data_IF_827738880180
#
_entry.id   IF_827738880180
#
_cell.length_a   1.000
_cell.length_b   1.000
_cell.length_c   1.000
_cell.angle_alpha   90.00
_cell.angle_beta   90.00
_cell.angle_gamma   90.00
#
_symmetry.space_group_name_H-M   'P 1'
#
loop_
_entity.id
_entity.type
_entity.pdbx_description
1 polymer ?
#
# COMPACT_ATOMS: atom_id res chain seq x y z
N UNK A 1 -45.19 22.22 30.85
CA UNK A 1 -45.65 21.12 30.15
C UNK A 1 -45.54 21.37 28.56
N UNK A 2 -44.96 22.48 28.06
CA UNK A 2 -45.06 22.85 26.84
C UNK A 2 -43.75 22.35 25.78
N UNK A 3 -42.86 22.61 26.51
CA UNK A 3 -41.67 22.17 26.03
C UNK A 3 -40.87 20.56 25.78
N UNK A 4 -41.57 20.29 26.71
CA UNK A 4 -41.82 18.21 26.03
C UNK A 4 -42.00 18.34 24.83
N UNK A 5 -43.14 18.70 24.49
CA UNK A 5 -43.91 18.58 23.67
C UNK A 5 -43.18 18.86 22.11
N UNK A 6 -42.53 19.84 22.29
CA UNK A 6 -41.75 20.56 21.45
C UNK A 6 -40.04 19.75 21.07
N UNK A 7 -39.83 19.46 21.99
CA UNK A 7 -38.59 18.50 22.04
C UNK A 7 -38.86 17.20 21.62
N UNK A 8 -40.00 16.68 21.97
CA UNK A 8 -40.33 15.12 21.08
C UNK A 8 -40.77 15.46 19.35
N UNK A 9 -41.42 16.52 19.44
CA UNK A 9 -41.78 17.11 17.55
C UNK A 9 -40.21 17.20 17.08
N UNK A 10 -39.11 17.62 17.28
CA UNK A 10 -37.91 18.17 16.95
C UNK A 10 -37.43 16.68 16.95
N UNK A 11 -37.42 15.57 17.76
CA UNK A 11 -36.99 14.33 18.00
C UNK A 11 -37.41 13.40 16.68
N UNK A 12 -38.78 13.54 16.98
CA UNK A 12 -39.49 12.84 15.89
C UNK A 12 -39.25 13.41 14.11
N UNK A 13 -38.83 14.69 14.35
CA UNK A 13 -38.97 14.87 12.90
C UNK A 13 -37.22 14.57 11.88
N UNK A 14 -36.42 14.90 13.44
CA UNK A 14 -35.00 14.19 12.57
C UNK A 14 -34.51 12.57 12.59
N UNK A 15 -35.64 11.19 13.03
CA UNK A 15 -35.80 10.18 12.83
C UNK A 15 -36.67 10.17 11.52
N UNK A 16 -36.82 11.12 11.07
CA UNK A 16 -37.91 10.57 9.95
C UNK A 16 -37.45 11.53 8.98
N UNK A 17 -36.16 12.45 9.30
CA UNK A 17 -35.12 12.71 7.71
C UNK A 17 -33.96 11.92 7.36
N UNK A 18 -33.69 11.38 8.68
CA UNK A 18 -32.62 9.82 8.50
C UNK A 18 -32.93 8.69 8.27
N UNK A 19 -34.46 8.12 8.01
CA UNK A 19 -35.42 7.53 7.16
C UNK A 19 -35.72 7.45 5.68
N UNK A 20 -34.93 8.60 5.26
CA UNK A 20 -35.19 9.18 3.48
C UNK A 20 -33.85 9.58 3.41
N UNK A 21 -32.80 8.75 3.86
CA UNK A 21 -31.48 8.89 3.19
C UNK A 21 -31.37 7.55 2.44
N UNK A 22 -31.54 7.35 0.55
CA UNK A 22 -31.94 6.27 -0.07
C UNK A 22 -30.76 5.26 0.85
N UNK A 23 -30.11 3.52 1.34
CA UNK A 23 -29.54 3.07 1.47
C UNK A 23 -28.08 3.64 1.16
N UNK A 24 -26.85 3.74 1.50
CA UNK A 24 -26.00 3.33 0.62
C UNK A 24 -26.02 2.24 -0.26
N UNK A 25 -25.81 2.23 -1.46
CA UNK A 25 -26.03 0.95 -2.08
C UNK A 25 -24.72 0.50 -2.30
N UNK A 26 -23.89 -0.83 -1.56
CA UNK A 26 -22.96 -1.26 -1.34
C UNK A 26 -23.03 -2.47 -2.85
N UNK A 27 -22.25 -1.73 -3.96
CA UNK A 27 -22.82 -2.80 -5.32
C UNK A 27 -21.93 -3.81 -5.25
N UNK A 28 -21.67 -4.36 -4.43
CA UNK A 28 -21.09 -5.75 -4.70
C UNK A 28 -22.03 -6.95 -4.17
N UNK A 29 -23.10 -6.61 -3.90
CA UNK A 29 -24.00 -7.29 -3.75
C UNK A 29 -23.82 -8.67 -5.37
N UNK A 30 -23.67 -10.09 -5.01
CA UNK A 30 -24.15 -11.33 -5.32
C UNK A 30 -25.69 -11.38 -5.19
N UNK A 31 -25.94 -10.80 -5.40
CA UNK A 31 -27.81 -11.23 -5.64
C UNK A 31 -28.28 -12.41 -5.90
N UNK A 32 -27.50 -13.55 -5.24
CA UNK A 32 -28.22 -14.84 -5.79
C UNK A 32 -29.42 -15.09 -5.62
N UNK A 33 -30.23 -15.73 -6.54
CA UNK A 33 -31.53 -15.76 -6.79
C UNK A 33 -32.45 -16.51 -5.63
N UNK A 34 -32.44 -15.79 -4.93
CA UNK A 34 -33.53 -15.99 -3.68
C UNK A 34 -35.31 -15.98 -3.69
N UNK A 35 -35.31 -16.68 -3.47
CA UNK A 35 -37.18 -17.02 -3.72
C UNK A 35 -37.64 -15.84 -2.65
N UNK A 36 -37.11 -15.19 -1.88
CA UNK A 36 -37.60 -13.87 -1.00
C UNK A 36 -37.82 -12.83 -1.73
N UNK A 37 -36.32 -12.82 -2.47
CA UNK A 37 -35.95 -12.01 -3.41
C UNK A 37 -36.77 -11.71 -5.00
N UNK A 38 -37.38 -12.91 -5.44
CA UNK A 38 -38.30 -13.12 -6.25
C UNK A 38 -39.52 -12.26 -5.66
N UNK A 39 -40.08 -12.39 -4.76
CA UNK A 39 -41.37 -12.30 -3.87
C UNK A 39 -41.22 -10.57 -3.76
N UNK A 40 -40.18 -9.98 -3.22
CA UNK A 40 -40.09 -8.66 -2.80
C UNK A 40 -40.01 -8.04 -4.36
N UNK A 41 -39.75 -8.45 -5.83
CA UNK A 41 -39.91 -7.82 -6.39
C UNK A 41 -41.42 -7.78 -7.69
N UNK A 42 -42.03 -9.01 -7.15
CA UNK A 42 -43.67 -9.06 -7.19
C UNK A 42 -43.87 -8.41 -6.74
N UNK A 43 -43.78 -7.78 -5.46
CA UNK A 43 -44.62 -6.81 -4.62
C UNK A 43 -44.22 -5.10 -4.44
N UNK A 44 -43.21 -5.27 -5.55
CA UNK A 44 -42.63 -3.94 -5.87
C UNK A 44 -41.73 -3.17 -4.43
N UNK A 45 -41.14 -4.57 -3.68
CA UNK A 45 -40.55 -3.95 -2.39
C UNK A 45 -39.09 -4.32 -2.62
N UNK A 46 -37.85 -3.45 -2.41
CA UNK A 46 -36.46 -3.88 -2.49
C UNK A 46 -36.32 -4.60 -1.91
N UNK A 47 -35.01 -5.44 -2.80
CA UNK A 47 -34.77 -6.92 -2.06
C UNK A 47 -34.23 -6.94 -0.77
N UNK A 48 -34.47 -7.85 -0.28
CA UNK A 48 -33.77 -8.24 1.48
C UNK A 48 -32.59 -8.14 1.15
N UNK A 49 -31.91 -7.80 1.89
CA UNK A 49 -30.36 -7.98 1.96
C UNK A 49 -30.38 -9.31 2.66
N UNK A 50 -30.25 -10.37 1.73
CA UNK A 50 -29.82 -11.82 2.96
C UNK A 50 -28.37 -11.90 3.39
N UNK A 51 -28.13 -11.69 5.19
CA UNK A 51 -26.81 -11.96 5.29
C UNK A 51 -25.94 -11.45 4.58
N UNK A 52 -25.78 -10.68 3.91
CA UNK A 52 -24.03 -10.76 2.83
C UNK A 52 -22.94 -10.90 3.57
N UNK A 53 -22.98 -12.16 3.44
CA UNK A 53 -21.49 -12.66 4.11
C UNK A 53 -20.12 -11.85 3.39
N UNK A 54 -19.97 -10.64 4.75
CA UNK A 54 -19.36 -9.67 4.41
C UNK A 54 -17.62 -9.82 4.05
N UNK A 55 -17.71 -9.51 2.91
CA UNK A 55 -16.40 -9.37 2.50
C UNK A 55 -15.03 -10.20 3.10
N UNK A 56 -14.84 -9.94 4.08
CA UNK A 56 -13.99 -9.97 5.53
C UNK A 56 -14.48 -11.38 5.85
N UNK A 57 -15.52 -12.21 5.59
CA UNK A 57 -15.89 -13.87 6.13
C UNK A 57 -15.50 -14.73 5.15
N UNK A 58 -15.24 -14.04 3.78
CA UNK A 58 -14.41 -15.24 2.81
C UNK A 58 -12.98 -15.99 3.90
N UNK A 59 -13.30 -17.58 3.68
CA UNK A 59 -12.44 -18.22 4.20
C UNK A 59 -10.68 -17.64 3.30
N UNK A 60 -10.99 -17.65 2.23
CA UNK A 60 -9.59 -17.20 1.49
C UNK A 60 -8.80 -15.67 2.28
N UNK A 61 -9.64 -14.67 2.25
CA UNK A 61 -9.19 -13.63 2.70
C UNK A 61 -9.14 -13.66 4.50
N UNK A 62 -10.08 -14.48 5.11
CA UNK A 62 -9.57 -15.29 6.53
C UNK A 62 -8.11 -15.50 6.35
N UNK A 63 -8.00 -16.41 5.69
CA UNK A 63 -6.47 -16.74 5.78
C UNK A 63 -5.18 -16.07 5.36
N UNK A 64 -5.79 -15.16 4.10
CA UNK A 64 -4.60 -14.65 4.10
C UNK A 64 -4.37 -13.30 5.14
N UNK A 65 -5.58 -12.85 6.23
CA UNK A 65 -5.54 -12.07 7.25
C UNK A 65 -5.10 -12.70 8.29
N UNK A 66 -4.81 -14.00 8.62
CA UNK A 66 -3.92 -14.91 9.60
C UNK A 66 -2.35 -15.09 9.03
N UNK A 67 -2.46 -15.20 7.51
CA UNK A 67 -1.40 -15.18 6.97
C UNK A 67 -0.16 -13.84 7.40
N UNK A 68 -0.98 -12.85 7.34
CA UNK A 68 -0.11 -11.57 7.65
C UNK A 68 0.14 -11.24 9.01
N UNK A 69 -0.88 -11.92 9.97
CA UNK A 69 -0.98 -11.67 11.38
C UNK A 69 0.33 -12.39 11.56
N UNK A 70 0.39 -13.34 11.26
CA UNK A 70 1.21 -14.65 11.72
C UNK A 70 2.81 -14.25 11.14
N UNK A 71 2.90 -14.13 9.70
CA UNK A 71 4.11 -13.78 9.40
C UNK A 71 5.27 -11.86 10.00
N UNK A 72 4.10 -11.49 10.32
CA UNK A 72 4.16 -10.30 11.18
C UNK A 72 4.89 -10.47 12.73
N UNK A 73 4.11 -11.17 13.67
CA UNK A 73 4.35 -11.74 14.74
C UNK A 73 5.82 -12.25 14.46
N UNK A 74 5.72 -13.36 13.67
CA UNK A 74 7.12 -13.93 13.39
C UNK A 74 8.24 -13.36 13.13
N UNK A 75 8.27 -11.95 12.13
CA UNK A 75 9.28 -11.09 12.00
C UNK A 75 9.54 -10.42 13.48
N UNK A 76 8.51 -9.60 13.97
CA UNK A 76 8.79 -9.18 15.22
C UNK A 76 9.46 -10.14 16.05
N UNK A 77 9.16 -11.03 16.13
CA UNK A 77 10.08 -12.27 17.41
C UNK A 77 11.09 -12.24 16.99
N UNK A 78 11.62 -12.44 15.96
CA UNK A 78 13.23 -12.68 15.55
C UNK A 78 13.41 -11.14 15.79
N UNK A 79 13.09 -10.05 15.52
CA UNK A 79 13.28 -8.94 15.40
C UNK A 79 13.81 -8.71 17.24
N UNK A 80 12.81 -9.23 17.56
CA UNK A 80 13.02 -9.04 19.34
C UNK A 80 14.23 -10.27 19.89
N UNK A 81 14.01 -11.62 19.17
CA UNK A 81 15.27 -12.02 19.58
C UNK A 81 16.79 -12.28 19.71
N UNK A 82 17.00 -11.09 18.72
CA UNK A 82 18.08 -10.56 18.30
C UNK A 82 18.64 -8.98 18.92
N UNK A 83 17.37 -8.41 19.47
CA UNK A 83 17.94 -7.83 20.34
C UNK A 83 18.06 -7.99 21.76
N UNK A 84 17.18 -8.96 22.17
CA UNK A 84 17.69 -9.48 23.22
C UNK A 84 19.07 -10.66 23.46
N UNK A 85 19.30 -11.28 21.99
CA UNK A 85 20.25 -12.05 22.13
C UNK A 85 21.27 -10.92 21.26
N UNK A 86 22.11 -10.48 21.57
CA UNK A 86 22.84 -9.89 20.01
C UNK A 86 23.90 -10.67 19.99
N UNK A 87 24.50 -10.64 18.89
CA UNK A 87 25.28 -12.00 18.49
C UNK A 87 26.79 -11.67 18.53
N UNK A 88 27.03 -10.29 19.11
CA UNK A 88 28.24 -9.55 19.02
C UNK A 88 28.51 -9.31 20.56
N UNK A 89 27.45 -9.30 21.50
CA UNK A 89 27.67 -9.13 22.78
C UNK A 89 27.19 -7.58 23.43
N UNK A 90 26.62 -6.82 22.22
CA UNK A 90 25.79 -5.40 22.47
C UNK A 90 24.81 -5.73 23.03
N UNK A 91 24.08 -4.62 23.94
CA UNK A 91 22.92 -4.66 24.59
C UNK A 91 22.04 -4.39 23.34
N UNK A 92 20.77 -4.88 23.54
CA UNK A 92 19.86 -4.58 22.66
C UNK A 92 19.70 -2.40 22.65
N UNK A 93 19.50 -2.37 24.44
CA UNK A 93 19.39 -0.90 24.79
C UNK A 93 20.18 -0.29 24.21
N UNK A 94 21.68 -0.53 24.14
CA UNK A 94 22.87 -0.10 23.48
C UNK A 94 22.40 0.04 21.87
N UNK A 95 22.08 -1.19 21.37
CA UNK A 95 21.57 -0.96 19.95
C UNK A 95 20.62 0.73 19.43
N UNK A 96 19.55 0.54 20.28
CA UNK A 96 18.36 0.98 20.35
C UNK A 96 19.01 2.75 20.24
N UNK A 97 19.54 2.92 21.21
CA UNK A 97 20.24 4.14 21.93
C UNK A 97 21.13 5.05 20.66
N UNK A 98 21.80 3.70 20.20
CA UNK A 98 23.15 4.06 19.17
C UNK A 98 22.27 4.47 17.74
N UNK A 99 20.36 3.45 17.50
CA UNK A 99 19.94 4.23 16.05
C UNK A 99 19.05 5.46 16.43
N UNK A 100 18.94 5.86 17.79
CA UNK A 100 18.22 7.05 18.09
C UNK A 100 19.12 8.11 18.08
N UNK A 101 20.02 7.99 18.05
CA UNK A 101 21.34 8.97 17.90
C UNK A 101 22.00 9.37 16.86
N UNK A 102 21.80 8.48 16.03
CA UNK A 102 22.26 8.46 14.14
C UNK A 102 21.21 9.38 13.63
N UNK A 103 21.70 10.57 12.50
CA UNK A 103 21.03 10.64 11.62
C UNK A 103 20.77 10.48 10.86
N UNK A 104 20.67 9.06 10.44
CA UNK A 104 20.51 8.34 9.35
C UNK A 104 19.13 7.75 9.75
N UNK A 105 19.31 7.46 11.19
CA UNK A 105 17.56 7.16 11.65
C UNK A 105 16.59 7.96 11.42
N UNK A 106 17.25 9.23 11.75
CA UNK A 106 16.19 10.67 11.72
C UNK A 106 15.73 10.88 10.25
N UNK A 107 16.75 10.79 9.71
CA UNK A 107 17.04 11.27 7.87
C UNK A 107 15.70 10.09 7.57
N UNK A 108 15.66 8.74 8.06
CA UNK A 108 14.94 7.81 7.41
C UNK A 108 13.60 8.19 7.57
N UNK A 109 12.94 8.16 8.78
CA UNK A 109 12.38 8.22 9.48
C UNK A 109 11.37 9.85 8.93
N UNK A 110 11.89 10.94 8.44
CA UNK A 110 11.32 12.18 7.90
C UNK A 110 10.73 11.79 6.34
N UNK A 111 11.66 10.65 5.82
CA UNK A 111 11.44 9.94 4.65
C UNK A 111 10.42 9.35 4.75
N UNK A 112 10.04 8.58 5.39
CA UNK A 112 9.31 7.41 5.84
C UNK A 112 7.86 8.34 6.12
N UNK A 113 7.88 9.14 7.36
CA UNK A 113 6.69 9.73 7.03
C UNK A 113 5.96 10.92 5.94
N UNK A 114 7.10 11.21 5.44
CA UNK A 114 6.51 11.96 4.09
C UNK A 114 5.83 10.99 3.40
N UNK A 115 7.06 10.16 2.52
CA UNK A 115 6.59 8.84 1.59
C UNK A 115 5.22 8.36 2.35
N UNK A 116 4.64 7.57 3.47
CA UNK A 116 3.49 7.19 4.10
C UNK A 116 2.11 7.89 4.27
N UNK A 117 2.76 9.72 4.29
CA UNK A 117 1.21 10.40 4.36
C UNK A 117 0.92 10.67 2.98
N UNK A 118 2.01 10.33 1.83
CA UNK A 118 1.69 10.36 0.48
C UNK A 118 0.87 9.15 0.16
N UNK A 119 1.43 8.00 0.68
CA UNK A 119 0.70 6.81 0.34
C UNK A 119 -0.44 6.51 0.81
N UNK A 120 -0.61 6.66 1.71
CA UNK A 120 -1.85 6.89 2.71
C UNK A 120 -2.66 7.77 2.31
N UNK A 121 -2.42 8.62 1.09
CA UNK A 121 -3.50 9.85 0.96
C UNK A 121 -3.80 9.04 -0.66
N UNK A 122 -3.42 8.25 -1.02
CA UNK A 122 -3.55 8.24 -2.93
C UNK A 122 -3.43 6.14 -3.04
N UNK A 123 -2.77 5.72 -1.84
CA UNK A 123 -2.69 4.33 -2.06
C UNK A 123 -1.32 3.46 -3.16
N UNK A 124 -0.45 4.43 -3.25
CA UNK A 124 0.32 4.33 -4.20
C UNK A 124 1.89 5.30 -3.46
N UNK A 125 2.97 4.78 -4.20
CA UNK A 125 3.89 6.04 -4.33
C UNK A 125 4.91 6.11 -2.56
N UNK A 126 4.86 5.08 -2.03
CA UNK A 126 6.03 4.86 -0.52
C UNK A 126 7.18 4.37 -0.78
N UNK A 127 7.09 3.23 -2.02
CA UNK A 127 8.37 2.89 -2.39
C UNK A 127 9.25 3.42 -3.26
N UNK A 128 8.79 4.04 -4.35
CA UNK A 128 9.34 5.16 -5.40
C UNK A 128 9.74 6.44 -4.79
N UNK A 129 8.83 7.23 -3.94
CA UNK A 129 9.50 8.49 -3.17
C UNK A 129 10.91 7.77 -1.83
N UNK A 130 10.47 6.60 -1.41
CA UNK A 130 11.84 6.21 -0.01
C UNK A 130 12.77 6.02 -0.97
N UNK A 131 12.66 5.39 -1.77
CA UNK A 131 13.96 4.31 -2.72
C UNK A 131 14.33 5.97 -3.14
N UNK A 132 14.47 6.69 -3.91
CA UNK A 132 14.70 7.87 -4.85
C UNK A 132 15.01 8.78 -3.76
N UNK A 133 14.89 8.91 -2.54
CA UNK A 133 15.54 9.47 -1.52
C UNK A 133 17.10 8.73 -0.82
N UNK A 134 17.17 7.36 -0.98
CA UNK A 134 17.89 6.45 -0.57
C UNK A 134 19.31 6.29 -1.50
N UNK A 135 18.33 6.51 -2.57
CA UNK A 135 19.77 6.56 -3.75
C UNK A 135 20.18 7.42 -3.84
N UNK A 136 19.51 8.53 -3.39
CA UNK A 136 20.22 10.70 -3.16
C UNK A 136 21.17 10.67 -2.27
N UNK A 137 21.10 9.78 -1.06
CA UNK A 137 21.51 9.73 -0.44
C UNK A 137 22.61 8.53 -0.32
N UNK A 138 22.82 8.20 -1.47
CA UNK A 138 24.55 6.95 -1.70
C UNK A 138 24.25 5.52 -1.82
N UNK A 139 22.68 5.24 -1.30
CA UNK A 139 22.59 3.14 -0.95
C UNK A 139 22.80 3.30 -2.52
N UNK A 140 23.03 2.10 -2.87
CA UNK A 140 23.01 1.26 -3.80
C UNK A 140 21.45 0.66 -4.57
N UNK A 141 21.37 0.75 -5.60
CA UNK A 141 19.89 0.22 -5.89
C UNK A 141 19.01 -0.92 -5.16
N UNK A 142 19.86 -2.08 -4.64
CA UNK A 142 19.70 -3.02 -3.78
C UNK A 142 19.30 -2.87 -2.54
N UNK A 143 20.24 -2.11 -1.84
CA UNK A 143 20.35 -1.69 -1.11
C UNK A 143 19.20 -0.59 -0.58
N UNK A 144 18.29 -0.19 -1.56
CA UNK A 144 17.82 0.71 -1.17
C UNK A 144 16.37 0.17 -1.47
N UNK A 145 16.48 -0.79 -2.17
CA UNK A 145 15.01 -1.46 -2.09
C UNK A 145 14.51 -2.83 -0.95
N UNK A 146 15.77 -3.07 -0.94
CA UNK A 146 15.66 -3.83 0.51
C UNK A 146 15.06 -2.80 1.60
N UNK A 147 15.68 -2.25 1.62
CA UNK A 147 15.47 -1.67 2.81
C UNK A 147 13.74 -0.82 3.02
N UNK A 148 13.26 -0.41 1.70
CA UNK A 148 11.94 -0.33 1.78
C UNK A 148 11.43 -1.19 1.75
N UNK A 149 11.36 -2.36 0.81
CA UNK A 149 10.40 -3.41 0.67
C UNK A 149 10.67 -4.23 2.19
N UNK A 150 11.46 -3.99 3.32
CA UNK A 150 11.06 -4.16 4.39
C UNK A 150 10.39 -3.68 5.25
N UNK A 151 10.50 -2.18 5.36
CA UNK A 151 9.52 -1.15 5.56
C UNK A 151 8.35 -1.30 5.12
N UNK A 152 7.77 -1.87 4.10
CA UNK A 152 6.64 -2.12 3.72
C UNK A 152 6.10 -3.16 4.09
N UNK A 153 6.51 -3.94 4.43
CA UNK A 153 6.01 -5.45 5.17
C UNK A 153 5.07 -4.94 6.24
N UNK A 154 5.34 -4.32 6.90
CA UNK A 154 5.18 -3.54 8.04
C UNK A 154 3.96 -2.93 7.88
N UNK A 155 4.34 -1.62 6.91
CA UNK A 155 3.18 -0.66 6.27
C UNK A 155 1.89 -1.58 5.46
N UNK A 156 2.10 -2.02 4.42
CA UNK A 156 1.09 -3.31 3.53
C UNK A 156 0.30 -3.94 4.39
N UNK A 157 0.94 -4.62 5.25
CA UNK A 157 0.46 -5.47 6.06
C UNK A 157 -0.49 -5.27 7.02
N UNK A 158 -0.51 -3.90 7.59
CA UNK A 158 -1.41 -3.07 8.48
C UNK A 158 -2.37 -2.58 7.59
N UNK A 159 -2.32 -1.85 6.55
CA UNK A 159 -2.88 -1.53 5.25
C UNK A 159 -4.11 -2.73 4.88
N UNK A 160 -3.59 -3.74 4.62
CA UNK A 160 -4.40 -4.84 3.87
C UNK A 160 -4.88 -5.66 5.02
N UNK A 161 -4.41 -5.64 6.21
CA UNK A 161 -5.81 -6.49 6.84
C UNK A 161 -7.17 -4.91 7.13
N UNK A 162 -6.44 -3.93 6.96
CA UNK A 162 -7.88 -2.89 7.74
C UNK A 162 -8.28 -3.03 6.36
N UNK A 163 -8.42 -3.28 5.13
CA UNK A 163 -8.80 -3.31 3.70
C UNK A 163 -9.35 -4.60 3.67
N UNK A 164 -9.37 -5.54 4.29
CA UNK A 164 -10.15 -6.48 4.57
C UNK A 164 -11.53 -6.58 5.10
N UNK A 165 -10.99 -5.98 6.39
CA UNK A 165 -11.73 -5.66 7.52
C UNK A 165 -12.90 -4.88 6.87
N UNK A 166 -12.41 -3.71 6.26
CA UNK A 166 -13.56 -2.62 5.82
C UNK A 166 -14.18 -3.44 4.86
N UNK A 167 -14.09 -4.47 3.74
CA UNK A 167 -14.70 -4.77 2.76
C UNK A 167 -14.19 -4.27 1.78
N UNK A 168 -12.80 -3.90 1.75
CA UNK A 168 -12.15 -3.12 0.53
C UNK A 168 -11.46 -4.23 -0.58
N UNK A 169 -11.51 -4.94 -0.37
CA UNK A 169 -10.88 -6.54 -1.25
C UNK A 169 -11.74 -7.27 -1.98
N UNK A 170 -11.18 -7.42 -3.05
CA UNK A 170 -11.89 -8.05 -4.40
C UNK A 170 -11.02 -9.11 -4.26
N UNK A 171 -11.54 -10.56 -3.45
CA UNK A 171 -11.02 -12.25 -3.34
C UNK A 171 -10.10 -12.54 -5.48
N UNK A 172 -10.93 -12.22 -6.03
CA UNK A 172 -10.74 -11.94 -7.71
C UNK A 172 -9.11 -12.21 -8.19
N UNK A 173 -9.32 -10.29 -8.19
CA UNK A 173 -8.67 -9.19 -8.03
C UNK A 173 -7.46 -9.93 -7.17
N UNK A 174 -7.15 -10.19 -6.01
CA UNK A 174 -6.15 -10.25 -5.42
C UNK A 174 -6.00 -11.72 -5.60
N UNK A 175 -6.10 -12.67 -5.47
CA UNK A 175 -5.97 -14.14 -6.08
C UNK A 175 -4.75 -14.31 -6.99
N UNK A 176 -5.32 -13.23 -7.90
CA UNK A 176 -4.70 -12.93 -10.01
C UNK A 176 -3.40 -12.24 -9.77
N UNK A 177 -3.49 -11.51 -9.05
CA UNK A 177 -2.61 -10.52 -8.61
C UNK A 177 -0.93 -11.11 -7.78
N UNK A 178 -1.56 -12.19 -6.53
CA UNK A 178 -0.98 -12.52 -5.91
C UNK A 178 0.42 -13.65 -6.29
N UNK A 179 0.24 -14.46 -7.10
CA UNK A 179 0.85 -15.27 -7.75
C UNK A 179 2.16 -15.00 -8.61
N UNK A 180 1.33 -14.25 -9.62
CA UNK A 180 2.62 -13.15 -10.86
C UNK A 180 2.84 -12.59 -10.03
N UNK A 181 2.46 -11.46 -9.13
CA UNK A 181 3.37 -10.50 -8.58
C UNK A 181 4.51 -11.13 -7.55
N UNK A 182 4.32 -12.39 -6.78
CA UNK A 182 5.44 -12.69 -5.91
C UNK A 182 6.72 -13.28 -6.87
N UNK A 183 6.14 -13.81 -8.04
CA UNK A 183 7.02 -14.60 -9.07
C UNK A 183 7.93 -13.08 -9.61
N UNK A 184 7.05 -11.97 -10.28
CA UNK A 184 7.64 -10.98 -10.48
C UNK A 184 8.38 -10.48 -9.20
N UNK A 185 8.20 -10.36 -8.21
CA UNK A 185 9.10 -9.98 -7.02
C UNK A 185 10.37 -10.53 -6.56
N UNK A 186 10.31 -11.86 -6.86
CA UNK A 186 11.59 -12.79 -6.85
C UNK A 186 12.65 -12.34 -7.90
N UNK A 187 12.01 -12.33 -8.80
CA UNK A 187 13.13 -12.30 -10.29
C UNK A 187 13.61 -10.90 -10.25
N UNK A 188 13.30 -9.83 -10.03
CA UNK A 188 12.80 -8.64 -9.31
C UNK A 188 14.33 -8.28 -8.86
N UNK A 189 13.53 -8.48 -7.42
CA UNK A 189 14.86 -8.70 -6.68
C UNK A 189 16.20 -9.51 -6.89
N UNK A 190 16.14 -10.64 -7.18
CA UNK A 190 16.89 -11.85 -7.27
C UNK A 190 17.59 -10.33 -8.80
N UNK A 191 17.51 -10.01 -9.26
CA UNK A 191 17.86 -9.20 -10.95
C UNK A 191 18.94 -8.11 -10.55
N UNK A 192 18.20 -7.04 -9.47
CA UNK A 192 18.85 -5.76 -9.12
C UNK A 192 19.90 -6.20 -7.96
N UNK A 193 20.05 -7.51 -6.95
CA UNK A 193 21.04 -8.23 -6.43
C UNK A 193 22.01 -8.45 -6.99
N UNK A 194 21.99 -9.21 -7.92
CA UNK A 194 22.86 -9.81 -8.86
C UNK A 194 23.50 -8.81 -9.76
N UNK A 195 22.99 -7.53 -10.20
CA UNK A 195 23.76 -6.78 -10.86
C UNK A 195 24.65 -5.92 -10.07
N UNK A 196 26.01 -4.98 -10.76
CA UNK A 196 26.85 -3.92 -9.93
C UNK A 196 25.82 -3.01 -9.87
N UNK A 197 25.84 -2.53 -8.49
CA UNK A 197 24.97 -1.19 -8.24
C UNK A 197 25.23 0.17 -8.85
N UNK A 198 26.94 0.42 -9.45
CA UNK A 198 26.86 1.57 -10.14
C UNK A 198 26.38 1.56 -11.88
N UNK A 199 26.17 0.22 -12.05
CA UNK A 199 25.60 -0.45 -13.38
C UNK A 199 24.39 0.02 -13.71
N UNK A 200 23.78 -0.78 -12.41
CA UNK A 200 22.80 -0.57 -12.47
C UNK A 200 21.82 0.51 -11.90
N UNK A 201 22.52 1.74 -11.42
CA UNK A 201 21.71 2.93 -10.67
C UNK A 201 21.06 3.83 -11.83
N UNK A 202 21.57 4.49 -12.96
CA UNK A 202 21.14 5.34 -13.52
C UNK A 202 20.00 4.71 -14.36
N UNK A 203 19.82 3.10 -14.40
CA UNK A 203 18.40 3.10 -15.42
C UNK A 203 17.37 2.50 -13.84
N UNK A 204 17.85 2.75 -12.69
CA UNK A 204 16.67 2.89 -11.63
C UNK A 204 16.28 4.31 -11.58
N UNK A 205 17.51 5.16 -11.73
CA UNK A 205 17.21 6.62 -11.46
C UNK A 205 16.26 7.07 -12.72
N UNK A 206 16.44 6.46 -13.50
CA UNK A 206 15.71 6.97 -14.99
C UNK A 206 14.36 6.42 -15.22
N UNK A 207 13.95 5.39 -14.41
CA UNK A 207 12.52 4.35 -14.40
C UNK A 207 11.84 5.45 -12.93
N UNK A 208 12.41 5.82 -11.69
CA UNK A 208 11.69 6.70 -11.06
C UNK A 208 11.42 7.97 -11.86
N UNK A 209 12.43 8.49 -12.22
CA UNK A 209 11.96 9.78 -12.98
C UNK A 209 10.72 9.44 -14.21
N UNK A 210 10.80 8.50 -14.64
CA UNK A 210 9.56 8.09 -15.66
C UNK A 210 8.41 8.00 -14.77
N UNK A 211 8.42 7.50 -13.49
CA UNK A 211 7.53 7.43 -12.85
C UNK A 211 6.93 8.51 -11.83
N UNK A 212 8.19 8.80 -11.74
CA UNK A 212 7.39 10.68 -11.32
C UNK A 212 6.62 11.21 -12.13
N UNK A 213 7.28 11.42 -13.52
CA UNK A 213 6.47 12.13 -14.33
C UNK A 213 4.81 10.83 -15.37
N UNK A 214 5.45 9.82 -15.02
CA UNK A 214 3.97 9.11 -15.16
C UNK A 214 2.64 9.79 -13.35
N UNK A 215 3.37 9.84 -12.99
CA UNK A 215 2.02 10.62 -11.85
C UNK A 215 1.85 11.54 -11.69
N UNK A 216 2.62 12.64 -12.10
CA UNK A 216 2.56 14.42 -12.96
C UNK A 216 1.52 13.74 -14.17
N UNK A 217 1.60 13.23 -14.62
CA UNK A 217 0.35 12.75 -15.84
C UNK A 217 -0.96 12.74 -15.67
N UNK A 218 -1.35 11.62 -14.33
CA UNK A 218 -2.59 11.37 -13.61
C UNK A 218 -2.82 12.57 -13.46
N UNK A 219 -2.49 14.12 -12.73
CA UNK A 219 -3.45 14.84 -12.21
C UNK A 219 -4.33 15.68 -13.34
N UNK A 220 -3.88 15.23 -14.65
CA UNK A 220 -4.77 15.60 -16.26
C UNK A 220 -5.95 14.87 -16.16
N UNK A 221 -5.99 13.48 -16.36
CA UNK A 221 -6.82 12.57 -16.77
C UNK A 221 -7.86 12.34 -16.06
N UNK A 222 -8.96 12.49 -16.38
CA UNK A 222 -10.79 12.06 -16.22
C UNK A 222 -10.53 10.33 -16.47
N UNK A 223 -10.81 9.75 -15.14
CA UNK A 223 -11.27 8.10 -15.40
C UNK A 223 -13.01 7.89 -15.66
N UNK A 224 -13.70 7.30 -16.70
CA UNK A 224 -14.31 6.83 -17.04
C UNK A 224 -14.66 5.33 -15.87
N UNK A 225 -15.68 5.16 -15.41
CA UNK A 225 -15.79 3.71 -14.73
C UNK A 225 -16.03 2.86 -15.63
N UNK A 226 -15.60 1.83 -15.46
CA UNK A 226 -15.75 0.57 -16.06
C UNK A 226 -16.30 -0.51 -15.42
N UNK A 227 -17.16 -1.35 -16.00
CA UNK A 227 -18.14 -2.53 -15.15
C UNK A 227 -16.82 -3.79 -15.34
N UNK A 228 -16.56 -4.02 -16.74
CA UNK A 228 -16.18 -5.29 -17.18
C UNK A 228 -14.65 -5.71 -15.99
N UNK A 229 -14.92 -6.63 -16.31
CA UNK A 229 -13.52 -7.55 -15.20
C UNK A 229 -12.17 -7.43 -16.31
N UNK A 230 -10.90 -6.92 -15.63
CA UNK A 230 -9.71 -6.35 -15.86
C UNK A 230 -9.44 -7.36 -16.44
N UNK A 231 -8.68 -7.60 -18.17
CA UNK A 231 -7.60 -7.78 -18.66
C UNK A 231 -6.45 -7.96 -18.12
N UNK A 232 -5.91 -9.22 -18.87
CA UNK A 232 -4.24 -9.38 -18.07
C UNK A 232 -3.79 -8.97 -16.83
N UNK A 233 -4.10 -9.36 -16.38
CA UNK A 233 -4.16 -8.91 -14.44
C UNK A 233 -2.96 -9.88 -14.37
N UNK A 234 -2.72 -10.79 -14.45
CA UNK A 234 -1.46 -12.04 -14.16
C UNK A 234 -0.05 -11.33 -14.54
N UNK A 235 -0.51 -10.93 -16.00
CA UNK A 235 0.79 -10.04 -16.62
C UNK A 235 1.32 -8.85 -16.07
N UNK A 236 0.15 -7.89 -15.59
CA UNK A 236 0.53 -7.17 -14.67
C UNK A 236 0.86 -7.14 -13.45
N UNK A 237 0.49 -8.42 -12.62
CA UNK A 237 0.97 -8.61 -11.48
C UNK A 237 2.61 -8.36 -11.63
N UNK A 238 2.61 -9.81 -12.60
CA UNK A 238 4.15 -10.32 -12.26
C UNK A 238 5.04 -9.49 -12.91
N UNK A 239 4.73 -8.16 -14.49
CA UNK A 239 5.35 -7.09 -14.80
C UNK A 239 5.33 -6.47 -13.20
N UNK A 240 4.59 -5.67 -12.62
CA UNK A 240 4.48 -4.86 -11.89
C UNK A 240 5.18 -5.44 -10.43
N UNK A 241 5.57 -6.87 -10.01
CA UNK A 241 6.21 -7.29 -8.91
C UNK A 241 7.86 -7.28 -9.23
N UNK A 242 7.91 -7.22 -10.40
CA UNK A 242 9.65 -7.42 -11.21
C UNK A 242 9.93 -6.18 -11.13
N UNK A 243 9.53 -4.70 -11.69
CA UNK A 243 9.34 -3.44 -11.55
C UNK A 243 9.53 -3.16 -10.18
N UNK A 244 8.81 -3.27 -9.39
CA UNK A 244 8.53 -2.88 -7.77
C UNK A 244 10.18 -3.87 -6.76
N UNK A 245 10.14 -4.78 -7.58
CA UNK A 245 11.37 -5.23 -6.94
C UNK A 245 12.55 -4.17 -6.84
N UNK A 246 12.87 -4.43 -8.87
CA UNK A 246 13.88 -3.22 -9.45
C UNK A 246 14.09 -2.22 -8.86
N UNK A 247 12.91 -1.54 -9.20
CA UNK A 247 12.92 -0.30 -8.48
C UNK A 247 13.15 0.26 -7.42
N UNK A 248 12.92 -0.72 -6.24
CA UNK A 248 12.60 -0.21 -5.09
C UNK A 248 11.24 0.22 -4.86
N UNK A 249 10.19 0.07 -5.30
CA UNK A 249 8.59 0.48 -5.12
C UNK A 249 8.28 0.56 -6.86
N UNK A 250 7.27 0.36 -6.69
CA UNK A 250 6.51 0.59 -8.47
C UNK A 250 5.09 -0.46 -8.20
N UNK A 251 4.92 -1.05 -7.35
CA UNK A 251 3.63 -2.23 -7.54
C UNK A 251 2.11 -1.01 -7.51
N UNK A 252 2.24 -0.17 -6.66
CA UNK A 252 1.20 0.94 -6.82
C UNK A 252 0.92 1.65 -7.51
N UNK A 253 1.93 2.28 -8.33
CA UNK A 253 2.10 3.13 -9.71
C UNK A 253 1.58 2.93 -11.00
N UNK A 254 2.55 1.35 -11.12
CA UNK A 254 2.19 0.54 -11.83
C UNK A 254 0.76 -0.72 -11.76
N UNK A 255 0.48 -0.68 -11.00
CA UNK A 255 -0.67 -2.03 -10.85
C UNK A 255 -1.91 -1.24 -10.71
N UNK A 256 -1.86 -0.34 -9.38
CA UNK A 256 -3.01 0.38 -8.88
C UNK A 256 -3.24 1.15 -9.95
N UNK A 257 -2.41 1.93 -10.49
CA UNK A 257 -3.29 3.19 -11.58
C UNK A 257 -3.44 2.50 -12.51
N UNK A 258 -3.11 1.54 -12.96
CA UNK A 258 -3.55 0.72 -14.26
C UNK A 258 -4.82 0.34 -14.30
N UNK A 259 -5.25 -0.17 -12.99
CA UNK A 259 -6.63 -0.79 -13.08
C UNK A 259 -7.60 0.18 -12.65
N UNK A 260 -7.22 1.66 -12.14
CA UNK A 260 -8.02 2.29 -11.94
C UNK A 260 -8.33 3.13 -13.17
N UNK A 261 -6.88 2.99 -13.94
CA UNK A 261 -7.13 3.83 -15.33
C UNK A 261 -7.78 3.46 -16.17
N UNK A 262 -7.84 1.89 -16.11
CA UNK A 262 -8.87 1.32 -16.96
C UNK A 262 -10.68 1.33 -16.38
N UNK A 263 -10.24 2.28 -15.61
CA UNK A 263 -11.94 2.07 -14.65
C UNK A 263 -12.40 1.01 -13.33
N UNK A 264 -11.33 0.27 -12.85
CA UNK A 264 -11.99 -0.58 -12.26
C UNK A 264 -12.09 0.74 -10.83
N UNK A 265 -12.65 -0.13 -9.99
CA UNK A 265 -13.58 0.64 -8.56
C UNK A 265 -12.32 0.60 -7.86
N UNK A 266 -11.83 2.48 -7.77
CA UNK A 266 -10.19 2.32 -6.88
C UNK A 266 -10.67 1.83 -5.37
N UNK A 267 -11.97 1.79 -4.81
CA UNK A 267 -11.40 1.50 -3.26
C UNK A 267 -11.60 -0.20 -3.68
N UNK A 268 -12.16 -1.35 -4.19
CA UNK A 268 -11.73 -2.42 -4.28
C UNK A 268 -10.36 -2.89 -4.74
N UNK A 269 -9.86 -2.05 -5.95
CA UNK A 269 -8.48 -2.06 -6.50
C UNK A 269 -7.56 -1.89 -5.30
N UNK A 270 -7.70 -0.77 -4.89
CA UNK A 270 -6.51 -0.30 -4.02
C UNK A 270 -6.47 -1.24 -2.61
N UNK A 271 -7.56 -1.74 -2.11
CA UNK A 271 -7.32 -2.73 -0.85
C UNK A 271 -7.17 -4.31 -1.38
N UNK A 272 -6.92 -4.55 -2.48
CA UNK A 272 -6.88 -5.86 -3.62
C UNK A 272 -5.33 -5.70 -3.59
N UNK A 273 -4.99 -4.85 -4.36
CA UNK A 273 -3.69 -4.48 -4.76
C UNK A 273 -2.79 -4.57 -3.02
N UNK A 274 -2.77 -3.35 -2.23
CA UNK A 274 -2.09 -3.45 -1.14
C UNK A 274 -2.42 -4.94 -0.31
N UNK A 275 -3.37 -5.62 -0.07
CA UNK A 275 -2.86 -6.67 0.21
C UNK A 275 -1.99 -7.88 -0.53
N UNK A 276 -1.96 -7.48 -1.63
CA UNK A 276 -0.78 -8.61 -2.23
C UNK A 276 0.29 -8.14 -2.62
N UNK A 277 0.57 -6.82 -2.26
CA UNK A 277 1.62 -6.22 -1.92
C UNK A 277 2.50 -6.60 -0.69
N UNK A 278 1.85 -7.03 0.55
CA UNK A 278 2.26 -7.18 1.39
C UNK A 278 3.07 -8.43 1.38
N UNK A 279 2.45 -10.08 0.34
CA UNK A 279 2.76 -10.67 0.26
C UNK A 279 4.09 -11.08 -0.57
N UNK A 280 4.08 -9.87 -1.70
CA UNK A 280 5.14 -10.01 -2.51
C UNK A 280 6.42 -8.87 -2.01
N UNK A 281 6.57 -8.11 -0.93
CA UNK A 281 7.39 -7.68 -0.25
C UNK A 281 7.60 -8.10 0.35
N UNK A 282 7.07 -9.19 1.28
CA UNK A 282 7.97 -10.18 2.04
C UNK A 282 8.25 -11.29 1.22
N UNK A 283 8.06 -11.56 0.13
CA UNK A 283 8.95 -12.24 -0.78
C UNK A 283 10.29 -11.53 -0.98
N UNK A 284 10.00 -10.83 -1.65
CA UNK A 284 11.43 -9.77 -2.04
C UNK A 284 12.61 -9.54 -0.49
N UNK A 285 12.12 -9.06 0.53
CA UNK A 285 12.51 -8.84 1.27
C UNK A 285 13.38 -10.39 2.52
N UNK A 286 12.58 -11.13 1.75
CA UNK A 286 13.52 -12.56 1.98
C UNK A 286 14.89 -12.72 1.30
N UNK A 287 14.39 -12.24 -0.24
CA UNK A 287 15.06 -12.73 -1.05
C UNK A 287 16.61 -11.71 -1.07
N UNK A 288 16.04 -10.49 -0.77
CA UNK A 288 17.23 -9.15 -0.14
C UNK A 288 17.90 -9.72 0.79
N UNK A 289 17.33 -10.05 2.04
CA UNK A 289 17.75 -10.63 3.01
C UNK A 289 18.84 -11.59 2.95
N UNK A 290 18.88 -12.52 1.66
CA UNK A 290 19.61 -13.42 1.28
C UNK A 290 20.80 -13.29 0.67
N UNK A 291 20.45 -11.85 -0.15
CA UNK A 291 21.12 -12.21 -1.11
C UNK A 291 22.30 -10.36 -1.52
N UNK A 292 21.66 -9.96 -0.78
CA UNK A 292 22.32 -8.61 0.44
C UNK A 292 22.76 -8.51 1.76
N UNK A 293 22.19 -9.23 2.45
CA UNK A 293 22.77 -9.92 3.58
C UNK A 293 21.87 -8.49 4.97
N UNK A 294 22.78 -8.51 5.73
CA UNK A 294 21.93 -7.48 6.66
C UNK A 294 22.06 -6.01 5.93
N UNK A 295 20.49 -5.54 6.20
CA UNK A 295 20.73 -4.07 5.47
C UNK A 295 20.61 -3.26 6.67
N UNK A 296 20.71 -2.00 6.23
CA UNK A 296 20.86 -0.89 6.85
C UNK A 296 19.82 -0.63 8.29
N UNK A 297 19.68 -1.28 8.99
CA UNK A 297 18.98 -1.53 10.40
C UNK A 297 18.09 0.00 10.57
N UNK A 298 19.14 1.06 10.89
CA UNK A 298 18.45 2.04 11.23
C UNK A 298 17.80 2.88 10.18
N UNK A 299 18.52 2.71 8.75
CA UNK A 299 17.44 3.19 7.76
C UNK A 299 15.79 2.83 7.87
N UNK A 300 16.18 1.21 7.69
CA UNK A 300 14.71 0.38 8.05
C UNK A 300 14.17 0.77 8.87
N UNK A 301 14.45 0.92 10.37
CA UNK A 301 13.61 1.44 11.56
C UNK A 301 13.10 2.55 11.25
N UNK A 302 14.06 3.75 10.87
CA UNK A 302 13.36 4.98 10.31
C UNK A 302 12.27 5.17 9.68
N UNK A 303 12.54 4.36 8.65
CA UNK A 303 11.47 4.40 7.27
C UNK A 303 9.89 3.82 8.24
N UNK A 304 9.94 2.66 8.99
CA UNK A 304 8.72 1.92 9.44
C UNK A 304 8.52 2.83 10.70
N UNK A 305 9.17 3.75 11.84
CA UNK A 305 8.52 4.47 12.49
C UNK A 305 8.20 6.08 11.42
N UNK A 306 8.61 6.48 10.87
CA UNK A 306 8.27 7.49 9.94
C UNK A 306 6.82 6.96 9.20
N UNK A 307 6.82 5.85 8.84
CA UNK A 307 5.56 5.26 8.01
C UNK A 307 4.39 4.65 9.33
N UNK A 308 4.43 4.66 10.04
CA UNK A 308 3.45 3.95 10.88
C UNK A 308 3.31 5.53 11.73
N UNK A 309 4.40 6.28 12.15
CA UNK A 309 3.34 7.89 12.34
C UNK A 309 2.69 8.67 11.67
N UNK A 310 2.80 8.40 10.18
CA UNK A 310 2.10 9.53 8.99
C UNK A 310 0.45 8.43 9.12
N UNK A 311 0.79 7.35 9.69
CA UNK A 311 -0.35 6.66 8.67
C UNK A 311 -1.89 7.19 9.46
N UNK A 312 -2.11 7.83 10.68
CA UNK A 312 -3.14 8.67 11.33
C UNK A 312 -3.48 10.25 10.63
N UNK A 313 -2.15 10.55 10.25
CA UNK A 313 -1.99 12.02 9.57
C UNK A 313 -2.37 11.81 8.32
N UNK A 314 -2.23 10.95 7.57
CA UNK A 314 -2.52 10.56 5.82
C UNK A 314 -3.58 10.75 5.46
N UNK A 315 -4.43 9.99 6.83
CA UNK A 315 -6.05 10.18 6.65
C UNK A 315 -6.77 11.20 7.12
N UNK A 316 -6.09 11.72 7.87
CA UNK A 316 -6.31 13.30 7.89
C UNK A 316 -6.41 14.16 6.78
N UNK A 317 -5.04 14.11 6.01
CA UNK A 317 -4.63 14.93 4.84
C UNK A 317 -5.52 14.66 3.81
N UNK A 318 -6.12 13.62 3.46
CA UNK A 318 -6.83 12.98 2.27
C UNK A 318 -8.46 13.61 2.50
N UNK A 319 -8.47 13.96 3.71
CA UNK A 319 -9.71 14.90 3.82
C UNK A 319 -9.84 16.26 3.62
N UNK A 320 -8.54 16.80 3.40
CA UNK A 320 -8.01 18.39 3.31
C UNK A 320 -7.89 18.88 1.72
N UNK A 321 -6.86 17.72 1.12
CA UNK A 321 -6.16 18.12 0.26
C UNK A 321 -7.01 17.33 -1.19
N UNK A 322 -6.61 18.02 -1.97
CA UNK A 322 -7.14 17.65 -3.54
C UNK A 322 -6.52 16.69 -3.48
N UNK A 323 -6.54 15.23 -3.88
CA UNK A 323 -5.66 14.47 -5.15
C UNK A 323 -5.07 14.78 -5.83
N UNK A 324 -5.09 15.75 -6.93
CA UNK A 324 -4.21 16.25 -7.57
C UNK A 324 -2.82 16.90 -7.43
N UNK A 325 -3.29 17.68 -6.22
CA UNK A 325 -2.13 18.11 -5.64
C UNK A 325 -1.00 17.84 -5.26
N UNK A 326 -1.24 16.56 -4.50
CA UNK A 326 -1.08 15.21 -3.85
C UNK A 326 -0.45 14.70 -4.92
N UNK A 327 -0.47 14.36 -5.89
CA UNK A 327 0.13 13.83 -7.04
C UNK A 327 0.77 14.44 -7.83
N UNK A 328 0.58 16.34 -8.26
CA UNK A 328 1.78 16.99 -8.85
C UNK A 328 3.02 16.82 -7.34
N UNK A 329 2.52 17.71 -6.55
CA UNK A 329 3.86 17.25 -5.44
C UNK A 329 4.99 16.25 -5.44
N UNK A 330 4.00 15.18 -5.28
CA UNK A 330 5.29 13.89 -5.37
C UNK A 330 5.62 13.63 -6.89
N UNK A 331 5.01 13.31 -7.98
CA UNK A 331 5.80 13.43 -8.87
C UNK A 331 6.42 14.37 -9.33
N UNK A 332 6.43 15.30 -8.98
CA UNK A 332 7.46 17.14 -8.65
C UNK A 332 8.68 16.14 -8.14
N UNK A 333 8.98 16.13 -6.81
CA UNK A 333 9.32 15.58 -6.26
C UNK A 333 10.29 14.44 -6.88
N UNK A 334 9.48 13.15 -6.59
CA UNK A 334 10.35 12.40 -7.33
C UNK A 334 10.81 12.86 -8.47
N UNK A 335 10.26 13.17 -9.44
CA UNK A 335 11.14 13.40 -10.70
C UNK A 335 12.77 14.81 -10.45
N UNK A 336 12.06 15.64 -9.44
CA UNK A 336 13.45 16.59 -9.36
C UNK A 336 14.59 16.00 -8.22
N UNK A 337 14.54 14.96 -7.83
CA UNK A 337 15.54 14.07 -7.37
C UNK A 337 15.91 12.48 -7.82
N UNK A 338 14.96 12.56 -8.94
CA UNK A 338 15.62 11.47 -9.95
C UNK A 338 16.18 11.93 -11.05
N UNK A 339 16.58 12.94 -11.27
CA UNK A 339 16.97 14.04 -12.06
C UNK A 339 18.87 14.21 -11.44
N UNK A 340 18.81 14.43 -9.97
CA UNK A 340 19.86 14.59 -9.40
C UNK A 340 20.75 13.46 -9.26
N UNK A 341 19.66 12.19 -8.61
CA UNK A 341 20.29 10.97 -9.22
C UNK A 341 20.61 10.33 -10.53
N UNK A 342 20.29 10.52 -11.61
CA UNK A 342 20.83 10.52 -13.02
C UNK A 342 22.36 11.07 -12.91
N UNK A 343 22.17 12.78 -12.75
CA UNK A 343 23.45 13.49 -12.93
C UNK A 343 24.46 13.07 -11.72
N UNK A 344 24.35 12.30 -10.52
CA UNK A 344 25.07 11.96 -9.82
C UNK A 344 25.31 10.13 -10.47
N UNK A 345 24.75 9.77 -11.26
CA UNK A 345 25.37 8.44 -11.61
C UNK A 345 26.36 8.42 -12.86
N UNK A 346 26.81 9.65 -13.44
CA UNK A 346 26.80 9.94 -14.33
C UNK A 346 28.28 11.07 -13.99
N UNK A 347 28.36 11.64 -12.94
CA UNK A 347 29.39 12.28 -12.04
C UNK A 347 29.96 11.84 -11.24
#
# INVERSE_FOLDING_TARGET
MEWALVVQAAWSTKQLSRSSRPPMKIRNLDLTDNAINAEHEALGLPPVEDDVSHPSNHPVLRIAVWAVVFLLVAILCYLASRLFNPANGRSGTELILETLRGDTFWKAAAVGLLAQTVDGALGMAYGITSTSFLLASGASPAVASASVHIAEVFTTGISGISHVKLGNVNKNLFLRLLIPGMIGAILGAWTVSSIDGNIIKPYVAAYLFCMGLYIISKVFKTIKANKKAPKHVAKLGLFGGFVDAVGGGGWGPVVTTTLVGTGQDPRTTIGSVNLAEFFLTFVSAIVFAILVGEGPWPIVAGLVVGGLFAAPFAALLTRRLNARVLLAMVGTVISVISVYNIYKAFN
#
